data_IF_305431563153
#
_entry.id   IF_305431563153
#
_cell.length_a   1.000
_cell.length_b   1.000
_cell.length_c   1.000
_cell.angle_alpha   90.00
_cell.angle_beta   90.00
_cell.angle_gamma   90.00
#
_symmetry.space_group_name_H-M   'P 1'
#
loop_
_entity.id
_entity.type
_entity.pdbx_description
1 polymer ?
#
# COMPACT_ATOMS: atom_id res chain seq x y z
N UNK A 1 12.15 -18.70 12.05
CA UNK A 1 11.50 -17.81 11.28
C UNK A 1 9.43 -18.33 11.45
N UNK A 2 9.40 -17.33 12.64
CA UNK A 2 8.05 -17.67 13.12
C UNK A 2 7.14 -17.08 11.70
N UNK A 3 6.27 -17.30 11.03
CA UNK A 3 5.74 -16.82 9.92
C UNK A 3 4.02 -16.43 10.71
N UNK A 4 4.24 -15.11 10.17
CA UNK A 4 2.90 -14.46 11.17
C UNK A 4 2.00 -15.01 11.04
N UNK A 5 1.39 -15.76 9.83
CA UNK A 5 0.56 -16.83 9.82
C UNK A 5 0.40 -17.43 11.49
N UNK A 6 1.84 -17.89 11.69
CA UNK A 6 1.48 -19.18 12.67
C UNK A 6 1.36 -18.32 14.20
N UNK A 7 2.25 -16.56 14.45
CA UNK A 7 1.32 -15.80 15.36
C UNK A 7 -0.24 -15.69 15.29
N UNK A 8 -0.63 -15.37 14.68
CA UNK A 8 -2.07 -15.11 14.15
C UNK A 8 -3.10 -16.08 14.59
N UNK A 9 -2.51 -18.01 14.47
CA UNK A 9 -3.24 -18.43 14.57
C UNK A 9 -2.59 -19.05 16.40
N UNK A 10 -1.77 -18.62 16.93
CA UNK A 10 -1.36 -18.62 18.21
C UNK A 10 -1.94 -18.13 19.33
N UNK A 11 -2.47 -16.73 18.67
CA UNK A 11 -2.85 -15.89 19.47
C UNK A 11 -4.68 -15.58 19.45
N UNK A 12 -5.00 -16.79 18.59
CA UNK A 12 -6.35 -16.59 18.08
C UNK A 12 -7.29 -15.19 17.81
N UNK A 13 -6.45 -14.20 17.11
CA UNK A 13 -6.92 -12.47 16.66
C UNK A 13 -7.73 -13.28 14.84
N UNK A 14 -6.91 -14.46 14.24
CA UNK A 14 -7.82 -14.58 13.35
C UNK A 14 -7.53 -16.18 12.84
N UNK A 15 -9.06 -16.85 13.68
CA UNK A 15 -9.12 -17.97 13.55
C UNK A 15 -9.42 -18.75 11.85
N UNK A 16 -10.12 -17.71 11.15
CA UNK A 16 -10.60 -18.26 9.63
C UNK A 16 -9.90 -17.96 8.96
N UNK A 17 -9.20 -18.99 7.67
CA UNK A 17 -8.06 -18.65 7.05
C UNK A 17 -8.51 -17.23 5.78
N UNK A 18 -9.60 -16.79 5.53
CA UNK A 18 -10.07 -16.09 5.23
C UNK A 18 -9.69 -14.32 6.23
N UNK A 19 -9.87 -14.45 6.71
CA UNK A 19 -9.50 -13.32 7.94
C UNK A 19 -7.62 -13.21 7.86
N UNK A 20 -6.94 -14.31 8.14
CA UNK A 20 -5.68 -14.26 7.96
C UNK A 20 -5.29 -13.46 6.68
N UNK A 21 -5.50 -14.26 5.62
CA UNK A 21 -5.11 -13.78 4.38
C UNK A 21 -5.75 -11.65 4.39
N UNK A 22 -6.75 -11.05 4.79
CA UNK A 22 -7.14 -10.01 4.78
C UNK A 22 -6.28 -8.99 5.79
N UNK A 23 -5.80 -9.54 6.86
CA UNK A 23 -4.62 -9.13 7.75
C UNK A 23 -3.18 -8.89 7.03
N UNK A 24 -3.31 -9.91 6.60
CA UNK A 24 -1.06 -10.17 5.90
C UNK A 24 -1.67 -9.27 5.01
N UNK A 25 -2.66 -9.17 4.01
CA UNK A 25 -2.47 -8.13 3.01
C UNK A 25 -2.34 -6.78 3.52
N UNK A 26 -2.94 -6.27 4.69
CA UNK A 26 -3.28 -5.02 5.41
C UNK A 26 -1.94 -5.02 5.77
N UNK A 27 -0.68 -5.66 6.50
CA UNK A 27 0.15 -5.87 6.87
C UNK A 27 1.22 -5.46 5.66
N UNK A 28 0.74 -5.75 4.80
CA UNK A 28 1.62 -5.89 3.40
C UNK A 28 1.75 -4.61 2.90
N UNK A 29 0.55 -3.97 3.04
CA UNK A 29 0.25 -2.54 2.34
C UNK A 29 1.03 -1.65 3.19
N UNK A 30 0.76 -1.47 4.34
CA UNK A 30 1.14 -0.64 5.33
C UNK A 30 2.71 -0.47 5.19
N UNK A 31 3.55 -1.70 5.35
CA UNK A 31 5.09 -1.83 5.12
C UNK A 31 5.46 -1.53 3.60
N UNK A 32 4.64 -1.81 2.39
CA UNK A 32 4.76 -1.14 1.68
C UNK A 32 4.71 0.32 1.15
N UNK A 33 3.48 0.95 2.00
CA UNK A 33 3.20 2.34 2.29
C UNK A 33 4.80 2.97 2.56
N UNK A 34 5.38 2.27 3.88
CA UNK A 34 6.67 2.97 4.23
C UNK A 34 7.57 2.92 3.39
N UNK A 35 8.06 1.90 2.77
CA UNK A 35 8.90 1.82 1.97
C UNK A 35 9.16 2.83 0.91
N UNK A 36 7.51 2.61 -0.15
CA UNK A 36 7.43 3.73 -1.10
C UNK A 36 7.65 5.41 -0.24
N UNK A 37 6.90 5.61 0.46
CA UNK A 37 7.19 6.46 1.11
C UNK A 37 8.66 7.15 1.43
N UNK A 38 9.47 6.18 1.92
CA UNK A 38 10.83 6.58 1.95
C UNK A 38 11.82 6.68 0.49
N UNK A 39 11.40 5.73 -0.28
CA UNK A 39 11.65 5.80 -1.74
C UNK A 39 11.54 6.97 -2.25
N UNK A 40 10.21 7.43 -1.94
CA UNK A 40 9.87 9.20 -3.12
C UNK A 40 10.36 10.18 -1.68
N UNK A 41 10.87 10.25 -0.71
CA UNK A 41 11.67 11.43 -0.24
C UNK A 41 13.03 11.02 -0.93
N UNK A 42 13.19 9.88 -0.87
CA UNK A 42 14.85 9.62 -1.25
C UNK A 42 15.10 10.78 -2.58
N UNK A 43 14.35 10.36 -3.54
CA UNK A 43 14.44 10.48 -4.95
C UNK A 43 14.16 12.16 -4.61
N UNK A 44 13.21 12.59 -3.85
CA UNK A 44 13.30 14.40 -4.16
C UNK A 44 14.47 14.89 -3.30
N UNK A 45 15.19 13.83 -2.15
CA UNK A 45 16.70 14.67 -1.89
C UNK A 45 17.65 14.49 -2.76
N UNK A 46 17.70 13.16 -3.29
CA UNK A 46 18.85 12.89 -5.05
C UNK A 46 18.25 14.51 -5.89
N UNK A 47 17.35 14.87 -6.13
CA UNK A 47 16.98 15.93 -6.85
C UNK A 47 17.55 17.34 -6.82
N UNK A 48 17.00 17.51 -5.04
CA UNK A 48 17.40 18.72 -4.32
C UNK A 48 19.32 18.36 -4.54
N UNK A 49 19.32 17.79 -4.88
CA UNK A 49 21.23 17.69 -4.73
C UNK A 49 21.89 17.77 -5.93
N UNK A 50 20.94 17.23 -7.37
CA UNK A 50 21.05 17.41 -8.24
C UNK A 50 20.99 18.94 -8.89
N UNK A 51 20.54 19.89 -8.01
CA UNK A 51 20.04 21.29 -8.04
C UNK A 51 19.11 21.59 -9.25
N UNK A 52 18.11 20.70 -8.89
CA UNK A 52 16.49 20.23 -9.34
C UNK A 52 15.86 20.95 -8.47
N UNK A 53 15.51 22.52 -9.18
CA UNK A 53 14.17 23.00 -8.42
C UNK A 53 12.82 22.67 -7.87
N UNK A 54 12.23 22.04 -9.52
CA UNK A 54 11.16 21.50 -9.76
C UNK A 54 11.10 19.77 -8.82
N UNK A 55 10.51 20.12 -7.90
CA UNK A 55 11.02 18.25 -6.63
C UNK A 55 9.26 18.70 -5.94
N UNK A 56 8.45 17.64 -5.30
CA UNK A 56 7.42 17.90 -4.48
C UNK A 56 7.59 18.67 -3.17
N UNK A 57 9.18 18.53 -2.73
CA UNK A 57 9.50 18.94 -1.04
C UNK A 57 9.79 20.57 -1.39
N UNK A 58 10.10 21.01 -2.55
CA UNK A 58 9.81 22.69 -2.92
C UNK A 58 8.80 23.15 -2.95
N UNK A 59 7.70 22.19 -3.52
CA UNK A 59 6.45 22.40 -3.79
C UNK A 59 5.37 22.46 -2.83
N UNK A 60 5.97 21.76 -1.75
CA UNK A 60 5.12 21.44 -0.58
C UNK A 60 5.55 22.49 0.72
N UNK A 61 6.49 23.33 0.28
CA UNK A 61 7.27 24.57 1.34
C UNK A 61 7.97 23.66 2.18
N UNK A 62 8.71 22.30 2.22
CA UNK A 62 9.02 21.94 3.30
C UNK A 62 10.57 21.92 3.09
N UNK A 63 11.17 22.59 1.96
CA UNK A 63 12.59 22.48 1.53
C UNK A 63 12.55 23.74 0.71
N UNK A 64 13.85 24.86 1.34
CA UNK A 64 13.96 26.05 0.56
C UNK A 64 15.43 25.39 -0.53
N UNK A 65 15.45 25.52 -1.79
CA UNK A 65 16.65 25.37 -2.38
C UNK A 65 16.93 27.12 -3.29
N UNK A 66 18.40 27.17 -2.52
CA UNK A 66 18.97 28.73 -3.47
C UNK A 66 19.80 27.80 -4.79
N UNK A 67 18.86 28.12 -5.99
CA UNK A 67 20.08 27.85 -7.20
C UNK A 67 21.00 28.38 -7.23
N UNK A 68 21.69 29.17 -6.61
CA UNK A 68 22.92 30.29 -7.04
C UNK A 68 24.00 29.42 -6.16
N UNK A 69 24.05 29.19 -5.12
CA UNK A 69 24.64 28.31 -4.42
C UNK A 69 24.67 27.00 -4.54
N UNK A 70 23.52 26.32 -4.43
CA UNK A 70 22.92 24.71 -4.76
C UNK A 70 22.78 24.35 -3.76
N UNK A 71 22.57 25.33 -2.17
CA UNK A 71 22.44 24.75 -1.09
C UNK A 71 21.29 24.78 -0.80
N UNK A 72 20.33 23.95 -0.10
CA UNK A 72 19.02 23.26 0.35
C UNK A 72 19.30 23.42 1.78
N UNK A 73 18.01 24.44 2.56
CA UNK A 73 17.54 24.70 3.88
C UNK A 73 16.54 23.90 4.16
N UNK A 74 16.24 22.95 5.20
CA UNK A 74 15.10 22.30 5.56
C UNK A 74 14.47 23.52 6.48
N UNK A 75 13.10 23.69 5.81
CA UNK A 75 12.26 24.02 6.70
C UNK A 75 11.20 23.51 7.88
N UNK A 76 11.30 22.36 7.58
CA UNK A 76 10.51 21.53 8.89
C UNK A 76 10.91 20.78 9.34
N UNK A 77 10.73 19.89 10.53
CA UNK A 77 11.12 18.95 11.30
C UNK A 77 11.27 18.12 9.92
N UNK A 78 11.69 16.55 10.54
CA UNK A 78 12.42 15.51 9.50
C UNK A 78 11.00 14.59 9.95
N UNK A 79 10.22 14.52 10.98
CA UNK A 79 9.17 13.93 11.30
C UNK A 79 7.76 14.53 10.16
N UNK A 80 7.24 15.97 10.09
CA UNK A 80 6.36 16.03 9.42
C UNK A 80 6.99 16.11 7.98
N UNK A 81 8.15 16.30 7.27
CA UNK A 81 8.54 15.46 6.26
C UNK A 81 8.29 14.07 5.91
N UNK A 82 8.61 13.07 6.92
CA UNK A 82 8.14 11.57 7.08
C UNK A 82 6.37 11.47 7.17
N UNK A 83 6.07 12.14 7.53
CA UNK A 83 4.67 11.80 7.19
C UNK A 83 3.60 12.55 5.90
N UNK A 84 4.02 13.72 5.63
CA UNK A 84 3.72 13.98 4.28
C UNK A 84 3.96 12.57 3.25
N UNK A 85 5.57 12.31 3.03
CA UNK A 85 6.03 11.14 2.31
C UNK A 85 4.34 10.05 2.36
N UNK A 86 4.40 9.53 3.99
CA UNK A 86 3.76 8.52 4.40
C UNK A 86 2.43 8.84 3.61
N UNK A 87 1.76 10.01 3.85
CA UNK A 87 0.43 10.67 3.84
C UNK A 87 0.05 10.57 1.82
N UNK A 88 1.15 10.62 0.93
CA UNK A 88 1.90 10.55 0.03
C UNK A 88 1.22 9.38 -0.69
N UNK A 89 1.96 7.88 -0.04
CA UNK A 89 1.88 6.81 -0.15
C UNK A 89 0.75 6.08 0.30
N UNK A 90 -0.24 6.53 1.19
CA UNK A 90 -1.27 5.72 1.66
C UNK A 90 -2.43 6.35 0.31
N UNK A 91 -2.48 7.75 0.05
CA UNK A 91 -3.60 7.95 -1.06
C UNK A 91 -3.23 7.24 -1.97
N UNK A 92 -2.42 7.03 -2.54
CA UNK A 92 -1.63 6.23 -3.92
C UNK A 92 -2.38 4.71 -3.64
N UNK A 93 -1.98 4.41 -2.38
CA UNK A 93 -1.79 2.90 -2.06
C UNK A 93 -3.36 2.51 -2.24
N UNK A 94 -4.24 2.97 -1.84
CA UNK A 94 -5.52 3.48 -1.46
C UNK A 94 -6.35 3.83 -2.39
N UNK A 95 -5.72 4.37 -4.00
CA UNK A 95 -6.79 5.02 -4.84
C UNK A 95 -6.72 6.28 -4.38
N UNK A 96 -6.95 6.83 -3.61
CA UNK A 96 -7.75 8.27 -2.91
C UNK A 96 -6.94 9.31 -4.07
N UNK A 97 -5.86 9.45 -4.10
CA UNK A 97 -4.80 10.50 -4.70
C UNK A 97 -6.10 12.15 -4.65
N UNK A 98 -5.82 12.62 -3.60
CA UNK A 98 -5.79 14.37 -3.51
C UNK A 98 -5.45 15.19 -4.41
N UNK A 99 -4.02 14.69 -4.90
CA UNK A 99 -3.56 15.69 -5.82
C UNK A 99 -2.61 16.44 -5.00
N UNK A 100 -2.94 16.80 -4.00
CA UNK A 100 -1.82 17.76 -3.14
C UNK A 100 -0.13 17.56 -2.88
N UNK A 101 -0.21 16.23 -2.75
CA UNK A 101 1.29 15.95 -3.13
C UNK A 101 1.64 14.77 -5.07
N UNK A 102 2.49 15.10 -5.52
CA UNK A 102 2.64 14.97 -6.56
C UNK A 102 4.19 14.91 -7.06
N UNK A 103 3.87 13.94 -8.38
CA UNK A 103 5.55 14.23 -8.99
C UNK A 103 5.55 15.28 -9.96
N UNK A 104 6.82 15.91 -9.63
CA UNK A 104 7.02 17.72 -10.10
C UNK A 104 8.16 17.26 -11.27
N UNK A 105 9.43 16.49 -11.17
CA UNK A 105 10.46 16.08 -11.32
C UNK A 105 10.61 14.77 -12.03
N UNK A 106 11.37 14.74 -13.34
CA UNK A 106 11.19 13.43 -14.13
C UNK A 106 11.74 12.02 -13.10
N UNK A 107 12.53 12.31 -12.62
CA UNK A 107 12.96 11.29 -11.50
C UNK A 107 11.49 10.64 -10.99
N UNK A 108 10.85 11.55 -10.33
CA UNK A 108 9.91 11.33 -9.07
C UNK A 108 8.72 11.08 -9.81
N UNK A 109 8.72 11.66 -11.58
CA UNK A 109 7.59 10.28 -11.97
C UNK A 109 7.76 9.32 -12.73
N UNK A 110 8.99 9.03 -13.59
CA UNK A 110 9.65 7.72 -13.40
C UNK A 110 9.16 6.62 -12.12
N UNK A 111 9.27 7.12 -11.23
CA UNK A 111 9.27 6.23 -9.88
C UNK A 111 8.07 6.02 -9.40
N UNK A 112 6.91 7.30 -9.71
CA UNK A 112 5.45 7.12 -9.56
C UNK A 112 5.16 6.08 -10.35
N UNK A 113 5.40 5.94 -11.99
CA UNK A 113 5.04 5.23 -13.02
C UNK A 113 5.57 3.68 -12.30
N UNK A 114 6.46 3.59 -12.12
CA UNK A 114 6.92 1.98 -11.53
C UNK A 114 5.99 1.51 -9.99
N UNK A 115 5.83 2.32 -9.30
CA UNK A 115 5.49 2.54 -8.02
C UNK A 115 3.85 1.97 -8.50
N UNK A 116 3.17 2.49 -9.17
CA UNK A 116 1.73 2.61 -9.69
C UNK A 116 1.04 1.20 -10.09
N UNK A 117 2.37 0.62 -11.27
CA UNK A 117 2.35 -0.95 -11.69
C UNK A 117 2.72 -1.63 -11.08
N UNK A 118 3.51 -1.80 -9.57
CA UNK A 118 3.57 -2.85 -8.56
C UNK A 118 2.47 -2.74 -7.66
N UNK A 119 1.89 -1.69 -7.20
CA UNK A 119 0.95 -1.93 -6.44
C UNK A 119 -0.10 -2.79 -7.24
N UNK A 120 -0.84 -2.18 -8.54
CA UNK A 120 -1.91 -2.87 -9.05
C UNK A 120 -1.43 -4.38 -9.26
N UNK A 121 -0.62 -4.44 -9.58
CA UNK A 121 0.00 -5.88 -9.40
C UNK A 121 -0.54 -6.88 -7.99
N UNK A 122 0.32 -6.22 -7.06
CA UNK A 122 -0.10 -6.58 -5.39
C UNK A 122 -1.53 -6.47 -5.09
N UNK A 123 -2.23 -5.05 -5.47
CA UNK A 123 -3.61 -5.60 -5.01
C UNK A 123 -4.23 -6.40 -6.21
N UNK A 124 -4.45 -6.29 -6.98
CA UNK A 124 -5.18 -7.29 -7.83
C UNK A 124 -4.94 -8.77 -7.61
N UNK A 125 -3.60 -9.04 -7.68
CA UNK A 125 -3.20 -10.72 -6.83
C UNK A 125 -3.79 -11.00 -5.42
N UNK A 126 -3.95 -10.06 -4.36
CA UNK A 126 -4.58 -9.89 -3.37
C UNK A 126 -5.86 -10.08 -3.04
N UNK A 127 -6.26 -9.59 -4.31
CA UNK A 127 -7.79 -9.53 -4.44
C UNK A 127 -8.30 -10.70 -5.32
N UNK A 128 -7.66 -11.58 -6.20
CA UNK A 128 -7.86 -12.81 -7.06
C UNK A 128 -8.10 -13.98 -5.95
N UNK A 129 -6.89 -13.98 -5.16
CA UNK A 129 -6.96 -14.59 -4.27
C UNK A 129 -7.77 -14.78 -3.24
N UNK A 130 -8.33 -13.57 -2.84
CA UNK A 130 -9.34 -13.46 -1.82
C UNK A 130 -10.74 -14.39 -2.64
N UNK A 131 -10.97 -13.60 -4.45
CA UNK A 131 -12.32 -14.32 -4.89
C UNK A 131 -12.39 -15.71 -4.63
N UNK A 132 -11.19 -16.50 -5.19
CA UNK A 132 -10.76 -17.57 -4.91
C UNK A 132 -11.04 -18.42 -3.65
N UNK A 133 -10.63 -17.59 -2.59
CA UNK A 133 -11.27 -18.37 -1.22
C UNK A 133 -12.97 -18.43 -0.78
N UNK A 134 -13.27 -16.95 -1.34
CA UNK A 134 -14.78 -16.85 -1.02
C UNK A 134 -15.44 -17.64 -2.10
N UNK A 135 -14.91 -18.05 -3.59
CA UNK A 135 -15.61 -19.33 -4.20
C UNK A 135 -15.05 -20.69 -3.51
N UNK A 136 -14.71 -20.84 -3.28
CA UNK A 136 -14.74 -22.42 -2.55
C UNK A 136 -15.55 -22.81 -1.17
N UNK A 137 -15.31 -21.35 -0.36
CA UNK A 137 -16.45 -21.41 0.61
C UNK A 137 -17.61 -21.69 0.22
N UNK A 138 -18.51 -20.48 -0.67
CA UNK A 138 -19.59 -20.70 -1.69
C UNK A 138 -20.11 -22.33 -2.16
N UNK A 139 -19.17 -22.66 -2.72
CA UNK A 139 -19.00 -24.04 -3.16
C UNK A 139 -19.24 -24.86 -1.94
N UNK A 140 -18.80 -24.93 -1.05
CA UNK A 140 -18.91 -25.65 -0.09
C UNK A 140 -20.01 -25.51 0.98
N UNK A 141 -20.35 -24.13 1.25
CA UNK A 141 -21.74 -24.21 1.29
C UNK A 141 -22.94 -24.60 0.93
N UNK A 142 -22.59 -24.06 -0.35
CA UNK A 142 -24.18 -24.62 -1.60
C UNK A 142 -23.91 -25.87 -1.67
N UNK A 143 -22.97 -27.10 -1.76
CA UNK A 143 -22.46 -28.33 -1.31
C UNK A 143 -23.58 -29.09 0.09
N UNK A 144 -23.53 -28.25 1.28
CA UNK A 144 -23.90 -28.58 2.01
C UNK A 144 -25.21 -28.56 2.18
N UNK A 145 -26.02 -27.08 1.46
CA UNK A 145 -27.44 -26.89 1.47
C UNK A 145 -28.15 -28.01 0.64
N UNK A 146 -27.31 -28.12 -0.78
CA UNK A 146 -27.99 -29.81 -1.76
C UNK A 146 -28.18 -30.93 -0.77
N UNK A 147 -27.28 -31.41 0.41
CA UNK A 147 -27.60 -32.41 1.07
C UNK A 147 -28.72 -31.93 1.64
N UNK A 148 -28.76 -31.44 2.72
CA UNK A 148 -29.95 -30.69 3.02
C UNK A 148 -31.31 -31.28 2.23
N UNK A 149 -31.51 -30.26 1.23
CA UNK A 149 -31.99 -30.46 0.55
C UNK A 149 -32.61 -31.64 0.02
N UNK A 150 -31.60 -32.52 -0.26
CA UNK A 150 -32.21 -33.84 -0.53
C UNK A 150 -32.33 -34.89 0.19
N UNK A 151 -32.41 -34.83 1.58
CA UNK A 151 -32.56 -35.40 2.83
C UNK A 151 -34.27 -34.77 3.14
N UNK A 152 -34.53 -33.81 3.29
CA UNK A 152 -35.90 -33.76 3.12
C UNK A 152 -37.19 -33.35 1.93
N UNK A 153 -36.59 -33.86 0.72
CA UNK A 153 -37.38 -34.21 -0.40
C UNK A 153 -37.11 -35.56 -0.21
N UNK A 154 -36.29 -36.76 0.23
CA UNK A 154 -36.64 -37.99 0.80
C UNK A 154 -37.69 -38.22 1.86
N UNK A 155 -37.44 -37.28 2.89
CA UNK A 155 -38.49 -37.80 4.41
C UNK A 155 -40.31 -37.17 4.19
N UNK A 156 -40.49 -36.37 2.80
CA UNK A 156 -41.84 -36.34 2.52
C UNK A 156 -42.36 -37.36 1.85
#
# INVERSE_FOLDING_TARGET
>A
WVDIGDFLQKTKIATTAGARRVIIFLVVLIVSSHVMACVFYAVAIGDLQSNISNNWLIVDNLVALDTTTGSYTFLENVSYRYLRAMYWAVQTITTVGFGDIAAHSESETWFCIGFFFLIALLVNFTLANLTLAISHFDEAYTQNLMKISRFEKYAA
#
